data_IF_835736765404
#
_entry.id   IF_835736765404
#
_cell.length_a   1.000
_cell.length_b   1.000
_cell.length_c   1.000
_cell.angle_alpha   90.00
_cell.angle_beta   90.00
_cell.angle_gamma   90.00
#
_symmetry.space_group_name_H-M   'P 1'
#
loop_
_entity.id
_entity.type
_entity.pdbx_description
1 polymer ?
#
# COMPACT_ATOMS: atom_id res chain seq x y z
N UNK A 1 -24.61 7.99 10.97
CA UNK A 1 -23.24 7.51 9.90
C UNK A 1 -22.74 8.56 9.61
N UNK A 2 -21.65 8.71 9.98
CA UNK A 2 -20.81 9.61 9.56
C UNK A 2 -20.59 9.65 8.19
N UNK A 3 -20.74 10.43 6.93
CA UNK A 3 -20.25 10.46 5.67
C UNK A 3 -19.12 10.60 5.41
N UNK A 4 -18.26 9.34 4.95
CA UNK A 4 -16.99 9.56 4.91
C UNK A 4 -16.76 10.33 3.41
N UNK A 5 -15.56 11.69 3.91
CA UNK A 5 -15.16 12.49 3.12
C UNK A 5 -14.89 11.70 1.59
N UNK A 6 -15.73 12.62 0.43
CA UNK A 6 -15.13 11.95 -0.77
C UNK A 6 -13.46 13.34 -1.41
N UNK A 7 -13.18 12.69 -2.47
CA UNK A 7 -12.57 14.13 -2.98
C UNK A 7 -13.07 15.20 -3.76
N UNK A 8 -14.21 15.10 -3.59
CA UNK A 8 -15.01 16.48 -3.91
C UNK A 8 -15.11 17.27 -2.97
N UNK A 9 -15.40 16.50 -1.59
CA UNK A 9 -15.37 17.41 -0.49
C UNK A 9 -13.93 18.07 -0.02
N UNK A 10 -12.90 17.77 -0.37
CA UNK A 10 -11.25 18.20 -0.32
C UNK A 10 -11.46 19.54 -1.03
N UNK A 11 -11.38 18.93 -2.67
CA UNK A 11 -11.53 20.01 -3.96
C UNK A 11 -12.60 21.36 -3.32
N UNK A 12 -13.77 20.85 -2.75
CA UNK A 12 -14.41 22.37 -2.87
C UNK A 12 -13.57 22.56 -1.07
N UNK A 13 -13.40 22.41 0.30
CA UNK A 13 -12.73 22.34 0.89
C UNK A 13 -11.39 23.65 0.55
N UNK A 14 -11.00 23.03 -0.51
CA UNK A 14 -9.81 23.47 -0.77
C UNK A 14 -9.21 25.09 -1.92
N UNK A 15 -10.86 24.95 -2.11
CA UNK A 15 -11.18 26.14 -3.49
C UNK A 15 -10.30 25.46 -4.73
N UNK A 16 -10.23 24.25 -4.73
CA UNK A 16 -9.30 23.99 -5.76
C UNK A 16 -9.99 23.31 -6.81
N UNK A 17 -10.25 22.67 -8.27
CA UNK A 17 -10.15 21.62 -8.90
C UNK A 17 -10.48 19.98 -8.27
N UNK A 18 -10.99 19.20 -9.02
CA UNK A 18 -10.71 17.84 -8.76
C UNK A 18 -9.59 17.21 -9.23
N UNK A 19 -8.88 17.52 -10.36
CA UNK A 19 -7.84 18.03 -10.56
C UNK A 19 -6.64 18.35 -9.95
N UNK A 20 -6.87 18.88 -9.16
CA UNK A 20 -5.45 19.58 -8.73
C UNK A 20 -5.39 18.80 -7.35
N UNK A 21 -6.16 18.23 -6.84
CA UNK A 21 -6.27 17.66 -5.75
C UNK A 21 -5.77 15.94 -6.10
N UNK A 22 -5.75 15.45 -7.33
CA UNK A 22 -5.75 14.32 -7.48
C UNK A 22 -3.89 14.33 -8.02
N UNK A 23 -3.92 15.55 -8.70
CA UNK A 23 -2.33 16.17 -8.61
C UNK A 23 -1.52 15.73 -7.10
N UNK A 24 -1.80 16.34 -6.14
CA UNK A 24 -0.83 16.26 -5.18
C UNK A 24 -1.39 15.01 -4.57
N UNK A 25 -2.15 14.25 -4.92
CA UNK A 25 -2.30 12.75 -4.17
C UNK A 25 -0.96 12.15 -5.15
N UNK A 26 -1.33 12.17 -6.30
CA UNK A 26 -0.44 11.05 -7.51
C UNK A 26 0.86 11.53 -7.56
N UNK A 27 0.88 12.85 -8.12
CA UNK A 27 2.00 13.77 -8.97
C UNK A 27 2.31 15.11 -7.91
N UNK A 28 2.64 15.51 -6.32
CA UNK A 28 2.78 16.03 -5.94
C UNK A 28 4.00 17.13 -6.55
N UNK A 29 4.73 16.25 -7.57
CA UNK A 29 5.85 17.19 -7.87
C UNK A 29 5.38 17.96 -9.04
N UNK A 30 4.40 18.17 -9.46
CA UNK A 30 3.83 18.92 -10.89
C UNK A 30 2.87 19.48 -10.10
N UNK A 31 2.78 20.19 -8.78
CA UNK A 31 2.27 21.33 -8.02
C UNK A 31 2.81 21.81 -7.03
N UNK A 32 2.27 23.63 -7.51
CA UNK A 32 2.81 24.41 -6.17
C UNK A 32 3.10 24.30 -5.21
N UNK A 33 4.24 24.14 -4.26
CA UNK A 33 4.19 23.77 -2.61
C UNK A 33 2.71 24.03 -2.25
N UNK A 34 2.67 25.89 -2.47
CA UNK A 34 1.77 26.36 -1.85
C UNK A 34 0.19 25.62 -1.93
N UNK A 35 -0.24 25.44 -2.95
CA UNK A 35 -1.18 24.57 -3.52
C UNK A 35 -1.26 23.28 -2.88
N UNK A 36 0.08 22.36 -2.43
CA UNK A 36 0.05 21.40 -1.78
C UNK A 36 -0.31 21.40 -0.41
N UNK A 37 0.26 22.67 0.54
CA UNK A 37 -0.23 22.99 1.81
C UNK A 37 -1.58 23.02 1.78
N UNK A 38 -2.01 23.76 0.87
CA UNK A 38 -3.47 24.32 0.78
C UNK A 38 -4.61 22.64 0.99
N UNK A 39 -3.89 22.01 0.38
CA UNK A 39 -4.84 20.82 -0.10
C UNK A 39 -5.13 19.69 0.38
N UNK A 40 -3.57 19.52 1.18
CA UNK A 40 -2.90 18.86 2.10
C UNK A 40 -3.72 19.14 4.09
N UNK A 41 -3.73 20.17 4.25
CA UNK A 41 -4.71 20.70 5.68
C UNK A 41 -6.05 20.58 5.21
N UNK A 42 -6.72 20.61 3.80
CA UNK A 42 -8.11 20.06 3.70
C UNK A 42 -8.15 18.70 3.82
N UNK A 43 -7.52 17.99 3.68
CA UNK A 43 -7.55 16.85 4.12
C UNK A 43 -7.45 16.42 5.01
N UNK A 44 -6.58 16.68 5.71
CA UNK A 44 -6.72 17.03 7.37
C UNK A 44 -7.66 16.86 8.14
N UNK A 45 -8.39 18.18 7.89
CA UNK A 45 -9.36 18.79 8.40
C UNK A 45 -10.57 17.96 8.16
N UNK A 46 -10.89 17.26 6.99
CA UNK A 46 -11.33 16.70 6.37
C UNK A 46 -11.56 15.28 7.07
N UNK A 47 -11.05 14.74 7.61
CA UNK A 47 -10.15 13.27 7.78
C UNK A 47 -10.38 12.72 6.46
N UNK A 48 -9.88 13.44 5.71
CA UNK A 48 -9.86 12.69 4.05
C UNK A 48 -8.83 11.15 4.26
N UNK A 49 -8.64 10.46 3.77
CA UNK A 49 -7.84 9.68 3.61
C UNK A 49 -7.85 8.91 1.87
N UNK A 50 -6.85 8.97 1.18
CA UNK A 50 -6.91 8.22 -0.36
C UNK A 50 -7.31 6.96 -0.01
N UNK A 51 -8.38 6.56 -1.20
CA UNK A 51 -8.84 5.12 -1.54
C UNK A 51 -7.73 4.71 -2.13
N UNK A 52 -6.61 4.02 -1.37
CA UNK A 52 -5.50 3.06 -1.73
C UNK A 52 -6.66 1.77 -3.03
N UNK A 53 -7.76 1.28 -2.42
CA UNK A 53 -8.30 0.25 -3.30
C UNK A 53 -8.59 0.88 -4.77
N UNK A 54 -9.50 2.41 -4.69
CA UNK A 54 -9.96 2.64 -6.13
C UNK A 54 -8.77 3.29 -6.71
N UNK A 55 -7.17 3.47 -6.05
CA UNK A 55 -5.90 3.99 -7.31
C UNK A 55 -5.54 2.72 -7.25
N UNK A 56 -5.95 1.50 -6.62
CA UNK A 56 -5.34 -0.01 -7.41
C UNK A 56 -5.91 -0.16 -8.36
N UNK A 57 -7.63 -0.23 -8.41
CA UNK A 57 -7.95 -0.28 -9.93
C UNK A 57 -7.54 0.68 -10.83
N UNK A 58 -8.07 1.96 -10.45
CA UNK A 58 -7.52 2.56 -11.62
C UNK A 58 -6.15 2.73 -12.60
N UNK A 59 -4.72 2.33 -11.78
CA UNK A 59 -3.59 1.54 -11.90
C UNK A 59 -3.27 0.19 -12.11
N UNK A 60 -4.32 -0.26 -12.52
CA UNK A 60 -4.20 -1.59 -12.11
C UNK A 60 -3.30 -2.18 -11.77
N UNK A 61 -3.03 -1.84 -10.54
CA UNK A 61 -1.92 -2.35 -9.67
C UNK A 61 -2.53 -2.41 -7.95
N UNK A 62 -1.81 -2.78 -7.22
CA UNK A 62 -2.33 -3.41 -5.88
C UNK A 62 -1.82 -2.76 -4.61
N UNK A 63 -0.30 -2.54 -5.55
CA UNK A 63 0.58 -1.51 -4.46
C UNK A 63 0.69 -2.49 -2.93
N UNK A 64 0.29 -3.55 -3.09
CA UNK A 64 1.18 -4.93 -2.30
C UNK A 64 2.08 -5.66 -2.54
N UNK A 65 2.88 -5.90 -1.87
CA UNK A 65 4.31 -6.65 -2.07
C UNK A 65 3.70 -7.60 -0.69
N UNK A 66 3.33 -9.11 -1.29
CA UNK A 66 3.25 -10.41 0.23
C UNK A 66 4.99 -10.97 0.44
N UNK A 67 4.83 -10.72 1.70
CA UNK A 67 6.09 -11.85 1.92
C UNK A 67 5.87 -12.99 3.08
N UNK A 68 6.01 -13.89 2.37
CA UNK A 68 5.47 -15.07 2.65
C UNK A 68 6.85 -16.18 2.86
N UNK A 69 6.20 -17.03 4.27
CA UNK A 69 7.20 -17.65 4.76
C UNK A 69 7.13 -19.00 4.90
N UNK A 70 7.97 -19.98 4.42
CA UNK A 70 7.17 -21.17 4.27
C UNK A 70 7.90 -22.17 5.40
N UNK A 71 8.91 -22.03 6.23
CA UNK A 71 9.33 -22.43 7.07
C UNK A 71 8.85 -21.97 8.36
N UNK A 72 9.26 -23.27 9.38
CA UNK A 72 8.54 -22.91 10.74
C UNK A 72 9.63 -21.69 11.16
N UNK A 73 9.03 -20.66 11.89
CA UNK A 73 9.28 -19.56 12.34
C UNK A 73 9.91 -19.35 14.08
N UNK A 74 11.07 -19.35 14.34
CA UNK A 74 11.31 -18.82 15.57
C UNK A 74 11.31 -17.25 15.78
N UNK A 75 9.71 -17.00 16.50
CA UNK A 75 9.96 -15.34 16.81
C UNK A 75 10.72 -15.24 18.02
N UNK A 76 11.68 -15.36 18.29
CA UNK A 76 12.98 -15.08 19.19
C UNK A 76 13.96 -15.05 17.75
N UNK A 77 14.38 -15.41 16.90
CA UNK A 77 15.01 -14.89 15.92
C UNK A 77 14.80 -13.80 15.50
N UNK A 78 16.29 -12.75 15.67
CA UNK A 78 15.86 -11.29 14.94
C UNK A 78 16.09 -11.43 13.64
N UNK A 79 16.46 -12.61 12.99
CA UNK A 79 16.53 -12.54 11.45
C UNK A 79 15.64 -12.00 11.02
N UNK A 80 14.30 -12.76 11.25
CA UNK A 80 12.72 -12.53 10.16
C UNK A 80 12.16 -11.16 11.02
N UNK A 81 12.19 -10.58 12.14
CA UNK A 81 12.24 -9.23 12.71
C UNK A 81 12.87 -8.17 11.63
N UNK A 82 13.99 -8.47 11.87
CA UNK A 82 14.52 -7.47 10.83
C UNK A 82 14.84 -7.08 9.65
N UNK A 83 14.47 -8.38 8.59
CA UNK A 83 14.12 -8.69 7.66
C UNK A 83 12.64 -7.94 6.93
N UNK A 84 11.81 -7.96 7.47
CA UNK A 84 10.75 -7.71 8.05
C UNK A 84 10.30 -5.65 8.07
N UNK A 85 10.86 -5.93 9.05
CA UNK A 85 10.99 -3.98 9.13
C UNK A 85 11.97 -3.31 7.97
N UNK A 86 12.81 -3.68 7.90
CA UNK A 86 13.59 -3.91 6.39
C UNK A 86 12.78 -3.41 5.30
N UNK A 87 12.01 -4.35 4.76
CA UNK A 87 11.15 -4.49 3.54
C UNK A 87 10.08 -3.63 3.42
N UNK A 88 9.16 -3.07 5.21
CA UNK A 88 8.35 -2.64 5.27
C UNK A 88 8.98 -1.28 5.05
N UNK A 89 9.87 -0.33 5.41
CA UNK A 89 10.78 0.63 5.41
C UNK A 89 10.98 0.70 4.36
N UNK A 90 11.68 0.23 3.32
CA UNK A 90 11.97 0.35 1.80
C UNK A 90 10.44 0.47 0.94
N UNK A 91 9.62 -0.40 1.39
CA UNK A 91 8.00 -0.49 0.36
C UNK A 91 7.22 0.80 0.93
N UNK A 92 7.43 1.33 2.19
CA UNK A 92 6.63 2.45 2.24
C UNK A 92 7.24 3.67 2.01
N UNK A 93 8.27 3.71 1.13
CA UNK A 93 9.31 4.88 0.25
C UNK A 93 8.26 4.89 -0.92
N UNK A 94 7.91 3.64 -1.13
CA UNK A 94 7.47 3.47 -2.99
C UNK A 94 5.70 3.58 -2.59
N UNK A 95 5.32 3.70 -1.25
CA UNK A 95 3.91 3.39 -1.46
C UNK A 95 3.25 2.28 -1.50
N UNK A 96 3.98 1.41 -1.31
CA UNK A 96 3.57 -0.23 -1.01
C UNK A 96 3.27 -0.55 0.38
N UNK A 97 2.38 -1.16 0.44
CA UNK A 97 2.14 -2.08 1.29
C UNK A 97 2.48 -3.57 1.93
N UNK A 98 2.86 -3.67 2.41
CA UNK A 98 3.74 -5.22 2.94
C UNK A 98 2.68 -6.24 3.80
N UNK A 99 2.00 -7.26 2.77
CA UNK A 99 1.66 -8.64 3.96
C UNK A 99 2.41 -9.80 4.17
N UNK A 100 2.45 -10.30 5.28
CA UNK A 100 3.04 -11.19 6.12
C UNK A 100 2.22 -12.79 5.79
N UNK A 101 2.67 -13.38 5.13
CA UNK A 101 2.12 -15.10 5.16
C UNK A 101 3.25 -15.69 5.53
N UNK A 102 2.40 -16.69 6.45
CA UNK A 102 3.09 -17.91 7.28
C UNK A 102 2.93 -18.99 6.26
N UNK A 103 3.30 -19.92 6.96
CA UNK A 103 3.34 -21.80 6.83
C UNK A 103 1.74 -22.00 6.84
N UNK A 104 1.09 -22.53 5.44
CA UNK A 104 0.08 -22.59 6.01
C UNK A 104 -1.86 -21.82 5.85
N UNK A 105 -0.69 -20.45 5.20
CA UNK A 105 -1.42 -19.19 5.03
C UNK A 105 -2.45 -19.30 3.11
N UNK A 106 -3.37 -19.22 2.79
CA UNK A 106 -3.76 -19.41 1.45
C UNK A 106 -2.82 -17.95 0.96
N UNK A 107 -2.02 -18.68 -0.01
CA UNK A 107 -1.52 -17.79 -0.71
C UNK A 107 -2.09 -16.88 -2.09
N UNK A 108 -2.94 -17.32 -2.28
CA UNK A 108 -4.08 -17.33 -3.43
C UNK A 108 -4.72 -16.12 -3.20
N UNK A 109 -4.50 -15.97 -1.96
CA UNK A 109 -5.87 -14.49 -1.13
C UNK A 109 -5.83 -13.07 -1.57
N UNK A 110 -6.41 -12.82 -2.70
CA UNK A 110 -6.21 -11.16 -2.90
C UNK A 110 -4.97 -11.33 -3.56
N UNK A 111 -4.96 -10.36 -4.92
CA UNK A 111 -4.15 -9.98 -5.54
C UNK A 111 -2.74 -8.77 -4.75
N UNK A 112 -1.21 -9.52 -5.54
CA UNK A 112 -0.58 -8.43 -5.10
C UNK A 112 0.21 -8.39 -6.55
N UNK A 113 1.50 -7.19 -6.27
CA UNK A 113 2.15 -6.81 -7.47
C UNK A 113 3.70 -7.18 -7.17
N UNK A 114 4.06 -8.41 -6.38
CA UNK A 114 5.11 -9.19 -6.16
C UNK A 114 4.89 -9.61 -5.13
N UNK A 115 5.63 -10.83 -4.49
CA UNK A 115 6.48 -12.11 -4.13
C UNK A 115 7.31 -12.00 -3.18
N UNK A 116 7.66 -12.03 -1.98
CA UNK A 116 9.06 -12.09 -1.62
C UNK A 116 8.75 -13.27 -0.80
N UNK A 117 9.52 -14.48 -0.85
CA UNK A 117 9.61 -16.01 -0.36
C UNK A 117 10.39 -16.44 0.68
N UNK A 118 10.44 -17.01 1.49
CA UNK A 118 11.89 -17.61 2.05
C UNK A 118 11.16 -19.06 2.55
N UNK A 119 12.08 -19.91 2.59
CA UNK A 119 11.97 -21.07 3.08
C UNK A 119 11.34 -22.12 2.31
N UNK A 120 11.21 -21.96 0.71
CA UNK A 120 10.68 -22.73 0.00
C UNK A 120 11.42 -23.88 -0.40
N UNK A 121 10.74 -25.33 -0.50
CA UNK A 121 11.51 -26.24 -0.54
C UNK A 121 10.81 -26.23 -1.80
N UNK A 122 11.33 -28.00 -2.45
CA UNK A 122 11.16 -28.16 -3.78
C UNK A 122 9.31 -28.69 -3.96
N UNK A 123 8.52 -29.27 -3.08
CA UNK A 123 7.22 -29.33 -2.82
C UNK A 123 6.78 -28.23 -2.80
N UNK A 124 6.77 -27.38 -2.44
CA UNK A 124 6.44 -25.89 -2.62
C UNK A 124 6.09 -25.64 -4.32
N UNK A 125 6.88 -25.84 -4.73
CA UNK A 125 6.73 -25.07 -6.41
C UNK A 125 5.63 -25.21 -7.25
N UNK A 126 4.59 -26.03 -6.93
CA UNK A 126 3.35 -26.07 -7.67
C UNK A 126 2.96 -24.73 -6.89
N UNK A 127 2.59 -24.75 -5.91
CA UNK A 127 1.60 -23.99 -5.53
C UNK A 127 2.29 -22.54 -5.79
N UNK A 128 3.44 -22.45 -6.08
CA UNK A 128 4.51 -20.93 -6.36
C UNK A 128 4.19 -20.43 -7.59
N UNK A 129 4.09 -21.27 -8.84
CA UNK A 129 4.03 -21.38 -9.84
C UNK A 129 2.44 -20.48 -10.36
N UNK A 130 1.58 -20.73 -9.74
CA UNK A 130 0.27 -20.28 -9.75
C UNK A 130 0.25 -18.67 -9.51
N UNK A 131 1.09 -17.91 -8.29
CA UNK A 131 1.25 -16.92 -8.12
C UNK A 131 1.66 -15.89 -8.86
#
# INVERSE_FOLDING_TARGET
MKRTATLEDVARKAHVSKMTVSRVINHPELVASELQVVVEDAMHKLNYHPNNAARALAKNQTSVVKFVILEDVDDTDPYFTNVLFGMATELKKQNYSLQLLLKGSQLDQGAADGYVITGARTDDYPQLNEL
#
